data_IF_984927635102
#
_entry.id   IF_984927635102
#
_cell.length_a   1.000
_cell.length_b   1.000
_cell.length_c   1.000
_cell.angle_alpha   90.00
_cell.angle_beta   90.00
_cell.angle_gamma   90.00
#
_symmetry.space_group_name_H-M   'P 1'
#
loop_
_entity.id
_entity.type
_entity.pdbx_description
1 polymer ?
#
# COMPACT_ATOMS: atom_id res chain seq x y z
N UNK A 1 8.72 19.22 -8.26
CA UNK A 1 7.78 18.56 -8.55
C UNK A 1 6.91 19.00 -7.07
N UNK A 2 5.34 18.85 -7.42
CA UNK A 2 4.79 19.96 -6.16
C UNK A 2 3.90 19.11 -5.94
N UNK A 3 3.88 18.65 -4.62
CA UNK A 3 2.96 17.31 -4.07
C UNK A 3 2.30 17.91 -3.01
N UNK A 4 1.12 17.83 -2.10
CA UNK A 4 1.05 17.76 -0.37
C UNK A 4 2.03 17.59 0.04
N UNK A 5 2.52 18.21 0.88
CA UNK A 5 3.54 18.19 2.06
C UNK A 5 3.26 17.31 3.37
N UNK A 6 2.10 16.94 3.44
CA UNK A 6 1.99 15.87 4.16
C UNK A 6 2.59 14.30 3.97
N UNK A 7 2.62 13.95 2.47
CA UNK A 7 3.47 12.95 1.79
C UNK A 7 4.89 12.93 3.19
N UNK A 8 5.47 14.01 3.22
CA UNK A 8 6.68 13.74 3.68
C UNK A 8 6.79 13.44 5.15
N UNK A 9 5.53 13.94 5.90
CA UNK A 9 4.92 13.36 7.44
C UNK A 9 4.71 11.96 7.49
N UNK A 10 4.06 10.92 6.07
CA UNK A 10 3.88 9.66 6.66
C UNK A 10 5.17 9.08 6.88
N UNK A 11 5.16 7.94 7.94
CA UNK A 11 6.03 7.12 8.65
C UNK A 11 5.86 6.23 7.14
N UNK A 12 7.73 6.36 7.13
CA UNK A 12 8.18 5.21 5.67
C UNK A 12 8.24 3.97 6.04
N UNK A 13 8.21 3.07 5.20
CA UNK A 13 8.54 1.75 5.13
C UNK A 13 9.76 1.22 5.58
N UNK A 14 10.96 1.06 6.57
CA UNK A 14 12.04 0.22 6.21
C UNK A 14 12.20 -0.98 5.94
N UNK A 15 13.28 -1.69 4.93
CA UNK A 15 13.18 -2.98 4.68
C UNK A 15 14.68 -3.71 4.39
N UNK A 16 14.68 -4.52 4.16
CA UNK A 16 16.73 -5.10 3.77
C UNK A 16 15.43 -5.81 2.56
N UNK A 17 16.69 -5.33 1.75
CA UNK A 17 16.31 -6.02 0.36
C UNK A 17 17.87 -7.16 -0.46
N UNK A 18 17.80 -8.57 -0.25
CA UNK A 18 18.54 -9.21 0.48
C UNK A 18 19.85 -8.85 -1.66
N UNK A 19 18.75 -9.32 -2.49
CA UNK A 19 19.16 -9.17 -3.75
C UNK A 19 19.63 -7.43 -4.11
N UNK A 20 18.89 -6.44 -3.97
CA UNK A 20 19.81 -5.36 -4.01
C UNK A 20 21.04 -5.24 -3.12
N UNK A 21 21.41 -5.79 -1.87
CA UNK A 21 22.70 -5.76 -1.26
C UNK A 21 23.96 -6.53 -2.42
N UNK A 22 23.48 -7.71 -2.61
CA UNK A 22 24.45 -8.73 -3.74
C UNK A 22 24.75 -7.58 -4.81
N UNK A 23 23.49 -6.96 -5.38
CA UNK A 23 23.59 -6.36 -6.86
C UNK A 23 24.31 -4.78 -6.42
N UNK A 24 24.53 -5.24 -5.43
CA UNK A 24 25.42 -3.30 -4.85
C UNK A 24 24.30 -2.05 -5.10
N UNK A 25 23.04 -2.33 -5.16
CA UNK A 25 21.86 -0.94 -5.32
C UNK A 25 21.51 -0.29 -4.35
N UNK A 26 21.93 -0.95 -2.63
CA UNK A 26 21.95 -0.07 -1.44
C UNK A 26 22.90 -0.96 -0.81
N UNK A 27 23.30 -0.41 0.16
CA UNK A 27 24.12 -0.52 1.04
C UNK A 27 23.54 -1.71 2.09
N UNK A 28 24.15 -2.58 2.29
CA UNK A 28 23.66 -3.93 2.99
C UNK A 28 21.94 -3.76 2.71
N UNK A 29 21.86 -3.92 1.39
CA UNK A 29 20.58 -3.69 1.36
C UNK A 29 19.17 -3.04 1.83
N UNK A 30 19.65 -1.86 2.50
CA UNK A 30 18.55 -1.44 3.43
C UNK A 30 18.21 -0.13 2.35
N UNK A 31 16.75 -0.41 2.20
CA UNK A 31 15.84 0.99 1.63
C UNK A 31 14.95 1.66 2.63
N UNK A 32 14.29 2.26 2.16
CA UNK A 32 13.26 3.07 2.81
C UNK A 32 12.03 3.40 1.48
N UNK A 33 10.44 2.45 1.66
CA UNK A 33 9.62 3.24 0.82
C UNK A 33 8.77 4.40 1.88
N UNK A 34 8.72 5.36 0.85
CA UNK A 34 7.47 6.58 1.23
C UNK A 34 6.07 6.21 0.76
N UNK A 35 5.45 6.90 1.08
CA UNK A 35 4.13 7.10 1.08
C UNK A 35 4.64 7.49 -0.46
N UNK A 36 5.08 8.70 -1.11
CA UNK A 36 5.34 9.15 -1.88
C UNK A 36 5.44 8.21 -3.17
N UNK A 37 6.54 7.38 -2.96
CA UNK A 37 6.58 6.30 -4.45
C UNK A 37 5.58 5.82 -4.79
N UNK A 38 4.80 5.13 -3.66
CA UNK A 38 3.56 4.54 -3.64
C UNK A 38 2.92 5.25 -4.40
N UNK A 39 2.26 6.37 -4.01
CA UNK A 39 1.76 7.11 -5.16
C UNK A 39 2.16 7.75 -6.48
N UNK A 40 3.23 7.80 -6.91
CA UNK A 40 3.91 7.53 -8.20
C UNK A 40 3.73 6.40 -8.99
N UNK A 41 3.75 5.13 -8.47
CA UNK A 41 3.48 3.66 -8.26
C UNK A 41 1.71 4.03 -9.14
N UNK A 42 0.86 4.54 -8.35
CA UNK A 42 -0.42 4.29 -8.52
C UNK A 42 -1.16 5.59 -9.19
N UNK A 43 0.06 6.15 -9.79
CA UNK A 43 -0.40 7.40 -10.28
C UNK A 43 -1.34 8.55 -9.76
N UNK A 44 -2.14 8.28 -8.35
CA UNK A 44 -2.55 9.30 -7.53
C UNK A 44 -2.94 8.73 -6.27
N UNK A 45 -3.01 9.65 -5.13
CA UNK A 45 -3.36 9.68 -3.87
C UNK A 45 -4.84 9.63 -3.37
N UNK A 46 -5.15 8.53 -2.80
CA UNK A 46 -6.95 8.63 -2.76
C UNK A 46 -6.64 7.05 -1.39
N UNK A 47 -7.60 7.44 -0.78
CA UNK A 47 -8.25 6.62 0.52
C UNK A 47 -7.76 4.94 0.04
N UNK A 48 -7.79 4.46 -0.59
CA UNK A 48 -7.49 2.42 -1.46
C UNK A 48 -5.67 3.00 -1.40
N UNK A 49 -4.89 4.29 -1.56
CA UNK A 49 -3.76 3.73 -1.92
C UNK A 49 -3.05 3.35 -0.56
N UNK A 50 -3.48 4.98 0.25
CA UNK A 50 -3.09 5.43 1.70
C UNK A 50 -3.90 3.67 2.64
N UNK A 51 -5.04 3.07 2.93
CA UNK A 51 -4.86 1.66 3.22
C UNK A 51 -3.68 0.93 2.54
N UNK A 52 -3.64 0.13 1.51
CA UNK A 52 -2.72 -0.61 1.14
C UNK A 52 -1.38 -0.20 1.68
N UNK A 53 -0.91 1.49 1.30
CA UNK A 53 0.07 1.32 2.43
C UNK A 53 0.02 1.08 4.03
N UNK A 54 -0.69 1.54 4.71
CA UNK A 54 -1.33 0.81 6.12
C UNK A 54 -0.74 -0.18 6.14
N UNK A 55 -2.13 -0.93 5.16
CA UNK A 55 -2.23 -2.40 5.42
C UNK A 55 -0.17 -2.96 5.34
N UNK A 56 0.54 -2.65 4.60
CA UNK A 56 1.35 -2.91 4.32
C UNK A 56 3.04 -2.78 5.34
N UNK A 57 2.48 -1.50 6.03
CA UNK A 57 3.23 -1.02 7.02
C UNK A 57 2.62 -1.92 8.35
N UNK A 58 1.48 -1.74 8.84
CA UNK A 58 0.96 -2.74 10.11
C UNK A 58 1.56 -4.26 10.32
N UNK A 59 1.12 -4.84 8.69
CA UNK A 59 1.42 -6.26 8.10
C UNK A 59 2.73 -6.57 8.82
N UNK A 60 3.70 -5.70 8.01
CA UNK A 60 4.97 -6.01 8.20
C UNK A 60 5.98 -5.64 9.48
N UNK A 61 5.05 -4.57 10.55
CA UNK A 61 5.40 -4.45 11.69
C UNK A 61 5.42 -5.96 12.37
N UNK A 62 3.88 -6.49 12.33
CA UNK A 62 3.26 -7.46 13.39
C UNK A 62 4.17 -8.53 12.84
N UNK A 63 4.69 -9.15 11.40
CA UNK A 63 5.71 -10.16 11.09
C UNK A 63 6.73 -10.15 11.62
N UNK A 64 7.30 -8.96 11.49
CA UNK A 64 9.07 -8.69 12.01
C UNK A 64 9.43 -7.79 12.85
N UNK A 65 8.28 -7.54 13.47
CA UNK A 65 8.47 -6.75 15.37
C UNK A 65 9.65 -6.04 14.91
N UNK A 66 11.04 -6.42 15.72
CA UNK A 66 11.97 -5.37 15.42
C UNK A 66 12.85 -5.46 14.39
N UNK A 67 12.71 -6.56 14.27
CA UNK A 67 13.21 -6.87 12.60
C UNK A 67 13.33 -6.32 11.59
N UNK A 68 14.01 -5.93 10.63
CA UNK A 68 14.02 -5.27 9.44
C UNK A 68 12.92 -6.22 8.36
N UNK A 69 11.98 -6.12 7.71
CA UNK A 69 11.18 -7.06 6.82
C UNK A 69 12.22 -7.16 5.37
N UNK A 70 11.97 -8.10 5.30
CA UNK A 70 12.85 -8.89 3.80
C UNK A 70 12.14 -8.63 2.84
N UNK A 71 12.46 -7.63 1.83
CA UNK A 71 11.98 -7.69 0.53
C UNK A 71 12.01 -9.10 -0.06
N UNK A 72 11.05 -9.11 -1.01
CA UNK A 72 11.00 -10.27 -2.04
C UNK A 72 10.88 -11.75 -0.81
N UNK A 73 10.65 -11.49 0.48
CA UNK A 73 10.17 -13.09 1.25
C UNK A 73 9.41 -12.80 2.03
N UNK A 74 8.33 -12.44 1.02
CA UNK A 74 6.90 -12.06 1.51
C UNK A 74 5.39 -12.46 0.26
N UNK A 75 4.88 -13.37 0.71
CA UNK A 75 3.93 -13.72 -0.27
C UNK A 75 2.93 -13.23 0.01
N UNK A 76 2.15 -12.81 -0.91
CA UNK A 76 0.74 -12.11 -0.76
C UNK A 76 -0.09 -12.70 -1.30
N UNK A 77 -1.40 -13.08 -0.33
CA UNK A 77 -2.64 -13.81 -0.96
C UNK A 77 -3.75 -12.19 -0.88
N UNK A 78 -4.61 -12.48 -1.87
CA UNK A 78 -5.69 -11.46 -1.77
C UNK A 78 -7.01 -12.43 -1.75
N UNK A 79 -7.78 -11.77 -1.35
CA UNK A 79 -9.28 -12.49 -0.86
C UNK A 79 -9.66 -12.78 -2.48
N UNK A 80 -10.03 -11.33 -2.74
CA UNK A 80 -10.74 -10.87 -4.27
C UNK A 80 -9.81 -11.67 -5.16
N UNK A 81 -11.01 -11.90 -6.26
CA UNK A 81 -10.00 -11.45 -7.92
C UNK A 81 -9.23 -10.32 -8.27
N UNK A 82 -8.20 -10.56 -8.93
CA UNK A 82 -7.77 -8.92 -9.42
C UNK A 82 -8.37 -8.27 -10.07
N UNK A 83 -9.56 -8.05 -10.77
CA UNK A 83 -9.96 -7.66 -11.35
C UNK A 83 -11.40 -6.93 -10.63
N UNK A 84 -11.43 -7.50 -9.26
CA UNK A 84 -12.65 -7.30 -8.28
C UNK A 84 -12.60 -6.07 -7.93
N UNK A 85 -12.91 -4.81 -7.73
CA UNK A 85 -13.22 -3.68 -6.72
C UNK A 85 -12.01 -3.35 -7.15
N UNK A 86 -11.56 -2.35 -6.09
CA UNK A 86 -10.07 -1.76 -5.91
C UNK A 86 -8.91 -3.05 -5.62
N UNK A 87 -9.09 -4.36 -5.51
CA UNK A 87 -8.46 -5.37 -5.61
C UNK A 87 -6.91 -5.42 -6.24
N UNK A 88 -6.87 -4.88 -7.38
CA UNK A 88 -5.55 -4.74 -7.93
C UNK A 88 -4.79 -3.56 -7.39
N UNK A 89 -5.34 -2.48 -7.16
CA UNK A 89 -4.86 -1.22 -6.74
C UNK A 89 -3.91 -1.74 -5.59
N UNK A 90 -4.80 -2.27 -4.56
CA UNK A 90 -4.02 -2.75 -3.33
C UNK A 90 -2.93 -3.85 -2.98
N UNK A 91 -3.03 -4.40 -4.57
CA UNK A 91 -2.12 -5.60 -4.64
C UNK A 91 -0.71 -4.87 -5.11
N UNK A 92 -1.12 -3.79 -6.26
CA UNK A 92 -0.23 -3.66 -6.40
C UNK A 92 0.69 -2.53 -6.03
N UNK A 93 0.13 -1.48 -5.01
CA UNK A 93 0.93 -0.92 -3.93
C UNK A 93 1.55 -2.10 -2.61
N UNK A 94 1.30 -2.77 -2.43
CA UNK A 94 1.57 -4.11 -1.30
C UNK A 94 2.81 -5.05 -2.52
N UNK A 95 2.60 -5.03 -3.31
CA UNK A 95 3.31 -5.90 -3.93
C UNK A 95 4.51 -5.26 -4.26
N UNK A 96 4.59 -3.35 -4.36
CA UNK A 96 5.92 -2.88 -4.64
C UNK A 96 6.39 -2.91 -3.46
N UNK A 97 5.67 -2.48 -2.39
CA UNK A 97 6.58 -2.69 -1.05
C UNK A 97 7.37 -3.94 -0.87
N UNK A 98 6.98 -4.64 -0.92
CA UNK A 98 7.40 -5.93 -0.17
C UNK A 98 7.83 -7.00 -1.16
N UNK A 99 7.99 -6.39 -2.67
CA UNK A 99 8.76 -6.88 -3.61
C UNK A 99 8.11 -8.34 -4.11
N UNK A 100 6.79 -8.39 -4.11
CA UNK A 100 6.49 -9.78 -4.53
C UNK A 100 5.90 -9.45 -5.95
N UNK A 101 5.59 -10.59 -6.26
CA UNK A 101 5.19 -10.55 -8.23
C UNK A 101 4.30 -11.69 -8.49
N UNK A 102 2.86 -11.78 -9.21
CA UNK A 102 2.77 -12.60 -9.94
C UNK A 102 3.88 -13.68 -11.13
N UNK A 103 2.90 -14.38 -11.82
CA UNK A 103 3.96 -14.99 -12.51
C UNK A 103 5.27 -14.94 -13.39
N UNK A 104 4.95 -12.96 -13.76
CA UNK A 104 5.71 -12.37 -14.60
C UNK A 104 6.78 -11.82 -14.08
N UNK A 105 7.18 -12.21 -12.46
CA UNK A 105 8.05 -11.38 -11.57
C UNK A 105 9.79 -12.00 -11.61
N UNK A 106 10.70 -11.42 -11.27
CA UNK A 106 11.99 -11.88 -11.73
C UNK A 106 11.70 -13.23 -10.88
N UNK A 107 12.86 -14.05 -11.32
CA UNK A 107 13.06 -15.76 -11.58
C UNK A 107 14.39 -16.19 -10.54
N UNK A 108 14.35 -15.00 -10.03
CA UNK A 108 15.88 -14.89 -9.32
C UNK A 108 17.41 -15.48 -9.95
N UNK A 109 18.07 -15.30 -9.35
CA UNK A 109 19.61 -15.78 -9.58
C UNK A 109 19.36 -17.39 -9.46
N UNK A 110 19.88 -18.38 -10.79
CA UNK A 110 19.57 -19.50 -9.96
C UNK A 110 18.58 -20.02 -9.01
N UNK A 111 17.57 -19.33 -9.53
CA UNK A 111 16.09 -19.66 -8.42
C UNK A 111 16.36 -19.26 -6.64
N UNK A 112 17.67 -18.14 -6.56
CA UNK A 112 17.95 -17.67 -5.86
C UNK A 112 16.95 -16.13 -5.20
N UNK A 113 16.33 -15.87 -4.47
CA UNK A 113 16.09 -14.33 -4.41
C UNK A 113 14.85 -13.91 -5.81
N UNK A 114 14.31 -15.02 -6.02
CA UNK A 114 12.82 -14.81 -7.02
C UNK A 114 11.91 -14.39 -6.20
N UNK A 115 11.49 -13.38 -7.06
CA UNK A 115 9.81 -12.79 -6.70
C UNK A 115 8.73 -12.93 -7.26
N UNK A 116 8.90 -14.00 -8.63
CA UNK A 116 7.66 -14.46 -9.05
C UNK A 116 6.78 -15.31 -7.96
N UNK A 117 5.43 -15.38 -8.57
CA UNK A 117 4.87 -16.56 -7.50
C UNK A 117 4.40 -16.25 -6.54
N UNK A 118 4.70 -15.68 -6.08
CA UNK A 118 4.67 -14.48 -4.72
C UNK A 118 3.01 -13.94 -4.27
N UNK A 119 2.60 -13.65 -5.84
CA UNK A 119 0.95 -13.12 -5.60
C UNK A 119 0.32 -14.06 -5.88
N UNK A 120 -0.73 -14.21 -5.01
CA UNK A 120 -2.32 -15.07 -4.98
C UNK A 120 -3.13 -14.32 -5.17
N UNK A 121 -4.38 -14.64 -5.96
CA UNK A 121 -5.88 -14.50 -6.20
C UNK A 121 -6.82 -15.27 -5.72
N UNK A 122 -8.23 -14.88 -5.16
CA UNK A 122 -9.55 -15.71 -4.96
C UNK A 122 -8.98 -16.61 -3.69
N UNK A 123 -8.12 -16.23 -2.65
CA UNK A 123 -8.10 -17.18 -1.43
C UNK A 123 -9.06 -16.41 -0.12
N UNK A 124 -9.54 -18.02 0.02
CA UNK A 124 -10.54 -17.90 1.52
C UNK A 124 -10.14 -17.64 2.47
N UNK A 125 -10.23 -16.14 3.01
CA UNK A 125 -9.25 -15.71 4.07
C UNK A 125 -10.67 -14.49 5.08
N UNK A 126 -10.13 -14.34 6.13
CA UNK A 126 -11.17 -13.33 6.71
C UNK A 126 -10.44 -12.16 6.76
N UNK A 127 -10.55 -11.50 5.69
CA UNK A 127 -9.47 -10.35 5.34
C UNK A 127 -9.66 -10.34 3.83
N UNK A 128 -9.26 -9.08 3.69
CA UNK A 128 -8.36 -8.70 2.31
C UNK A 128 -7.56 -9.44 1.51
N UNK A 129 -6.53 -8.81 2.28
CA UNK A 129 -5.18 -9.50 2.28
C UNK A 129 -4.38 -10.20 3.26
N UNK A 130 -3.67 -11.20 2.99
CA UNK A 130 -3.07 -12.14 3.76
C UNK A 130 -1.60 -11.78 3.60
N UNK A 131 -0.41 -11.67 4.69
CA UNK A 131 1.10 -11.39 4.19
C UNK A 131 2.08 -12.49 4.74
N UNK A 132 2.44 -13.73 4.24
CA UNK A 132 2.81 -14.38 4.64
C UNK A 132 4.72 -14.60 4.69
N UNK A 133 5.42 -14.51 5.70
CA UNK A 133 6.78 -14.70 5.73
C UNK A 133 6.77 -15.84 4.56
N UNK A 134 8.07 -16.20 3.88
CA UNK A 134 8.47 -17.51 3.28
C UNK A 134 9.74 -17.80 3.86
N UNK A 135 10.22 -17.73 4.75
CA UNK A 135 11.38 -18.38 5.55
C UNK A 135 10.68 -18.99 6.95
N UNK A 136 9.89 -18.49 7.19
CA UNK A 136 9.15 -18.63 8.73
C UNK A 136 7.38 -19.31 8.58
N UNK A 137 7.15 -18.84 7.32
CA UNK A 137 5.96 -19.78 7.38
C UNK A 137 5.08 -18.93 8.00
N UNK A 138 5.01 -17.53 8.79
CA UNK A 138 4.29 -17.09 9.81
C UNK A 138 3.55 -15.70 8.53
N UNK A 139 1.96 -15.92 9.19
CA UNK A 139 1.17 -15.11 8.26
C UNK A 139 0.49 -14.24 8.67
N UNK A 140 0.16 -13.22 8.66
CA UNK A 140 -0.90 -12.11 9.33
C UNK A 140 -2.31 -11.70 7.90
N UNK A 141 -3.21 -11.65 8.86
CA UNK A 141 -4.67 -11.18 7.67
C UNK A 141 -4.98 -10.09 8.31
N UNK A 142 -5.04 -9.10 7.19
CA UNK A 142 -5.37 -7.45 7.18
C UNK A 142 -6.46 -7.56 6.28
N UNK A 143 -7.70 -6.27 7.00
CA UNK A 143 -8.79 -5.58 6.18
C UNK A 143 -8.55 -4.21 6.68
N UNK A 144 -8.96 -3.14 5.99
CA UNK A 144 -8.68 -1.65 5.51
C UNK A 144 -10.72 -1.64 5.69
N UNK A 145 -10.63 -0.19 6.74
CA UNK A 145 -12.14 0.03 6.79
C UNK A 145 -12.07 2.08 7.06
N UNK A 146 -11.87 2.27 6.59
CA UNK A 146 -11.40 4.24 6.66
C UNK A 146 -13.15 4.52 6.90
N UNK A 147 -14.22 4.05 6.89
CA UNK A 147 -15.69 4.77 7.26
C UNK A 147 -15.68 5.74 8.45
N UNK A 148 -14.78 5.75 9.18
CA UNK A 148 -14.64 6.51 10.54
C UNK A 148 -14.01 8.03 9.94
N UNK A 149 -13.14 8.06 8.73
CA UNK A 149 -12.94 9.33 8.25
C UNK A 149 -13.41 9.73 7.13
N UNK A 150 -15.24 10.42 7.76
CA UNK A 150 -15.71 10.68 7.03
C UNK A 150 -15.07 11.41 6.14
N UNK A 151 -16.04 11.47 4.69
CA UNK A 151 -15.76 12.47 3.59
C UNK A 151 -16.40 14.33 3.74
N UNK A 152 -15.42 14.99 3.41
CA UNK A 152 -16.59 16.47 3.29
C UNK A 152 -17.46 16.05 2.40
N UNK A 153 -18.46 16.91 3.20
CA UNK A 153 -20.36 16.48 2.30
C UNK A 153 -20.20 17.57 1.35
N UNK A 154 -19.53 18.67 0.96
CA UNK A 154 -18.92 19.19 -0.31
C UNK A 154 -18.56 18.52 -1.71
N UNK A 155 -17.43 17.25 -1.37
CA UNK A 155 -16.79 16.38 -1.99
C UNK A 155 -17.94 15.44 -2.80
N UNK A 156 -19.00 15.34 -2.36
CA UNK A 156 -20.25 14.51 -3.56
C UNK A 156 -20.29 15.71 -4.68
N UNK A 157 -21.03 16.39 -3.96
CA UNK A 157 -21.37 17.90 -5.59
C UNK A 157 -20.37 18.22 -6.18
N UNK A 158 -18.78 18.42 -5.78
CA UNK A 158 -17.59 19.08 -6.45
C UNK A 158 -17.16 17.84 -7.44
N UNK A 159 -17.33 16.89 -6.67
CA UNK A 159 -17.11 15.47 -7.76
C UNK A 159 -18.16 15.32 -8.25
N UNK A 160 -19.51 15.80 -8.56
CA UNK A 160 -20.13 15.35 -9.23
C UNK A 160 -19.84 16.17 -10.89
N UNK A 161 -19.82 17.54 -10.27
CA UNK A 161 -19.46 18.62 -11.53
C UNK A 161 -18.16 18.29 -12.25
N UNK A 162 -17.41 17.88 -11.69
CA UNK A 162 -15.94 17.44 -12.15
C UNK A 162 -16.14 16.43 -13.46
N UNK A 163 -17.21 15.32 -12.92
CA UNK A 163 -17.06 14.29 -13.84
C UNK A 163 -17.76 14.31 -15.01
N UNK A 164 -18.81 16.07 -14.85
CA UNK A 164 -20.04 16.25 -15.83
C UNK A 164 -19.09 17.23 -16.45
N UNK A 165 -17.97 17.54 -16.53
CA UNK A 165 -17.06 19.00 -16.80
C UNK A 165 -17.64 19.80 -17.00
N UNK A 166 -18.45 20.08 -15.81
CA UNK A 166 -19.10 21.65 -15.55
C UNK A 166 -18.80 22.03 -14.34
N UNK A 167 -17.57 21.51 -13.91
CA UNK A 167 -16.57 22.61 -12.57
C UNK A 167 -15.68 23.11 -13.08
N UNK A 168 -16.06 24.32 -12.34
CA UNK A 168 -15.11 25.75 -12.26
C UNK A 168 -13.86 25.48 -12.28
N UNK A 169 -12.50 25.41 -12.25
CA UNK A 169 -10.88 25.82 -11.88
C UNK A 169 -10.99 25.68 -10.55
N UNK A 170 -11.60 26.80 -9.86
CA UNK A 170 -11.62 26.43 -8.45
C UNK A 170 -12.37 25.27 -7.88
N UNK A 171 -13.59 25.31 -8.38
CA UNK A 171 -14.30 23.74 -7.58
C UNK A 171 -13.33 22.73 -7.77
N UNK A 172 -12.44 22.60 -8.79
CA UNK A 172 -11.64 21.58 -8.98
C UNK A 172 -10.66 21.69 -8.26
N UNK A 173 -10.07 23.03 -7.61
CA UNK A 173 -9.10 23.03 -6.82
C UNK A 173 -9.63 22.21 -5.41
N UNK A 174 -10.24 23.05 -5.40
CA UNK A 174 -11.37 22.67 -4.15
C UNK A 174 -11.66 21.39 -3.72
N UNK A 175 -12.13 20.42 -4.96
CA UNK A 175 -12.42 18.99 -4.73
C UNK A 175 -10.98 18.52 -4.45
N UNK A 176 -10.01 18.52 -5.13
CA UNK A 176 -8.26 17.60 -4.63
C UNK A 176 -8.28 17.94 -3.22
N UNK A 177 -7.87 19.84 -3.02
CA UNK A 177 -8.11 20.20 -1.32
C UNK A 177 -8.32 19.25 -0.22
N UNK A 178 -10.00 19.15 -0.71
CA UNK A 178 -10.82 18.23 0.05
C UNK A 178 -10.10 16.63 0.44
N UNK A 179 -10.74 16.17 -1.10
CA UNK A 179 -10.09 14.88 -1.01
C UNK A 179 -8.67 14.48 -0.64
N UNK A 180 -7.20 15.67 -0.83
CA UNK A 180 -6.32 15.09 0.01
C UNK A 180 -6.50 15.25 1.61
N UNK A 181 -7.08 16.36 1.87
CA UNK A 181 -7.03 16.37 3.27
C UNK A 181 -7.63 15.51 4.26
N UNK A 182 -8.59 14.43 3.43
CA UNK A 182 -9.36 13.40 3.88
C UNK A 182 -7.97 11.97 3.66
N UNK A 183 -7.26 12.01 2.49
CA UNK A 183 -6.01 11.24 3.03
C UNK A 183 -5.37 11.31 3.64
N UNK A 184 -4.48 12.57 4.35
CA UNK A 184 -3.80 13.05 5.15
C UNK A 184 -4.44 12.82 6.82
N UNK A 185 -5.81 12.42 6.99
CA UNK A 185 -6.43 11.90 7.87
C UNK A 185 -6.13 10.94 8.33
N UNK A 186 -6.79 9.98 6.75
CA UNK A 186 -6.56 8.98 7.54
C UNK A 186 -4.80 8.10 7.78
N UNK A 187 -3.90 8.60 6.94
CA UNK A 187 -2.56 8.48 6.82
C UNK A 187 -1.61 9.03 7.97
N UNK A 188 -2.37 10.41 8.57
CA UNK A 188 -1.80 10.87 10.08
C UNK A 188 -2.45 10.76 11.23
N UNK A 189 -3.52 10.01 11.28
CA UNK A 189 -4.21 10.17 12.66
C UNK A 189 -3.84 8.68 13.27
N UNK A 190 -2.96 8.56 13.73
CA UNK A 190 -1.60 7.28 13.84
C UNK A 190 -2.68 6.50 15.13
N UNK A 191 -3.52 7.12 16.23
CA UNK A 191 -4.60 6.86 17.00
C UNK A 191 -5.69 6.07 16.25
N UNK A 192 -5.83 6.25 15.33
CA UNK A 192 -7.14 5.23 14.58
C UNK A 192 -7.14 4.13 13.76
N UNK A 193 -5.22 4.34 13.64
CA UNK A 193 -5.09 3.05 13.04
C UNK A 193 -5.39 1.86 13.03
N UNK A 194 -5.67 1.36 14.43
CA UNK A 194 -5.71 0.20 15.39
C UNK A 194 -7.17 -0.07 14.88
N UNK A 195 -8.60 1.05 14.32
CA UNK A 195 -9.93 0.82 14.23
C UNK A 195 -9.86 0.90 12.71
N UNK A 196 -8.98 1.16 12.04
CA UNK A 196 -8.85 1.21 10.53
C UNK A 196 -8.42 0.12 9.97
N UNK A 197 -7.47 -0.70 10.18
CA UNK A 197 -6.54 -1.86 10.39
C UNK A 197 -7.10 -2.75 11.19
N UNK A 198 -7.81 -3.68 10.86
CA UNK A 198 -7.62 -5.22 11.50
C UNK A 198 -6.88 -5.96 11.59
N UNK A 199 -6.42 -6.63 12.19
CA UNK A 199 -4.66 -7.82 12.09
C UNK A 199 -5.69 -8.92 12.80
N UNK A 200 -5.36 -10.10 12.30
CA UNK A 200 -5.79 -11.48 12.56
C UNK A 200 -4.67 -12.28 12.43
#
# INVERSE_FOLDING_TARGET
>A
MHYPLFFDKVQSIKLQDPLSNILGAFEEGKMEITYLECVKLAGHSCPTVAGAYLMALKGLETLYGTELPQRGFIKVSMHNSEQEGVTGVICNVISFITGANGQGGFKGLNGTFARNNLVEYDKAMEGEVTLTRTDTNQSVTLSYNPSMIGADPMMQTLMGKTMQGVATQDEKKEFGRLWQARVEKILLSTELWDQMITIK
#
